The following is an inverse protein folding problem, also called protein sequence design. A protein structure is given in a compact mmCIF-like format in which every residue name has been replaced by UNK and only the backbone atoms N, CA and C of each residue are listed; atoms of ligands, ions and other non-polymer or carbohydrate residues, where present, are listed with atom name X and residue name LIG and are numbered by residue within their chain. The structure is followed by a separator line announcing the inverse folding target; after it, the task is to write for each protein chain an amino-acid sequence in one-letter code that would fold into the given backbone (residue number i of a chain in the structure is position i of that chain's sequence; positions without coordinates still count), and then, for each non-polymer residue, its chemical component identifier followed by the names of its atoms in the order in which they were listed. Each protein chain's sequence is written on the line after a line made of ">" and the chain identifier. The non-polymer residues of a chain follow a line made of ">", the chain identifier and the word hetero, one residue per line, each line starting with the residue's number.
data_IF_922803306166
#
_entry.id   IF_922803306166
#
_cell.length_a   1.000
_cell.length_b   1.000
_cell.length_c   1.000
_cell.angle_alpha   90.00
_cell.angle_beta   90.00
_cell.angle_gamma   90.00
#
_symmetry.space_group_name_H-M   'P 1'
#
loop_
_entity.id
_entity.type
_entity.pdbx_description
1 polymer ?
#
# COMPACT_ATOMS: atom_id res chain seq x y z
N UNK A 1 -25.45 2.38 -30.51
CA UNK A 1 -24.24 2.30 -30.76
C UNK A 1 -23.85 3.71 -30.69
N UNK A 2 -22.79 4.01 -29.45
CA UNK A 2 -22.43 5.02 -28.28
C UNK A 2 -20.84 4.42 -28.18
N UNK A 3 -20.04 4.51 -28.93
CA UNK A 3 -18.89 3.96 -28.28
C UNK A 3 -18.28 5.03 -26.91
N UNK A 4 -18.95 4.46 -26.33
CA UNK A 4 -17.79 5.07 -25.28
C UNK A 4 -16.44 4.37 -24.95
N UNK A 5 -15.49 5.82 -25.00
CA UNK A 5 -13.86 5.33 -25.07
C UNK A 5 -13.64 4.48 -23.85
N UNK A 6 -12.88 3.67 -24.14
CA UNK A 6 -13.17 2.33 -22.76
C UNK A 6 -11.37 2.58 -21.86
N UNK A 7 -10.83 3.62 -22.51
CA UNK A 7 -9.36 4.29 -21.75
C UNK A 7 -9.25 5.53 -21.32
N UNK A 8 -9.44 5.62 -20.02
CA UNK A 8 -8.66 6.90 -19.69
C UNK A 8 -7.15 6.63 -19.62
N UNK A 9 -6.74 7.32 -20.73
CA UNK A 9 -5.43 7.19 -21.23
C UNK A 9 -4.70 7.00 -19.31
N UNK A 10 -3.33 6.21 -19.13
CA UNK A 10 -2.37 6.13 -18.42
C UNK A 10 -2.27 7.48 -18.29
N UNK A 11 -1.85 8.55 -19.33
CA UNK A 11 -1.48 9.99 -18.86
C UNK A 11 -2.48 10.87 -17.93
N UNK A 12 -3.73 10.39 -18.50
CA UNK A 12 -4.50 10.97 -17.51
C UNK A 12 -5.09 10.49 -15.84
N UNK A 13 -4.71 9.11 -15.76
CA UNK A 13 -4.78 8.77 -14.90
C UNK A 13 -3.43 9.36 -13.86
N UNK A 14 -2.19 9.83 -14.50
CA UNK A 14 -1.00 10.04 -13.56
C UNK A 14 -1.04 10.94 -13.56
N UNK A 15 -1.80 12.64 -14.07
CA UNK A 15 -2.07 14.14 -13.90
C UNK A 15 -2.96 13.79 -12.89
N UNK A 16 -3.63 12.92 -12.96
CA UNK A 16 -4.39 12.69 -11.59
C UNK A 16 -3.71 12.21 -10.20
N UNK A 17 -2.77 11.45 -10.45
CA UNK A 17 -2.22 11.16 -9.32
C UNK A 17 -1.29 12.27 -9.25
N UNK A 18 -0.67 12.84 -9.77
CA UNK A 18 0.50 13.94 -9.36
C UNK A 18 -0.41 14.72 -8.65
N UNK A 19 -1.47 15.29 -9.28
CA UNK A 19 -2.32 16.34 -8.38
C UNK A 19 -2.70 16.12 -7.01
N UNK A 20 -3.04 14.89 -6.69
CA UNK A 20 -3.71 14.44 -5.28
C UNK A 20 -2.20 14.09 -4.62
N UNK A 21 -1.12 13.74 -5.11
CA UNK A 21 0.14 13.74 -4.34
C UNK A 21 0.73 15.09 -4.10
N UNK A 22 0.80 16.37 -4.72
CA UNK A 22 0.95 17.79 -4.84
C UNK A 22 0.25 18.23 -3.81
N UNK A 23 -1.31 17.94 -3.71
CA UNK A 23 -2.32 18.43 -2.78
C UNK A 23 -1.69 17.82 -1.13
N UNK A 24 -1.29 16.36 -1.46
CA UNK A 24 -1.30 15.97 -0.17
C UNK A 24 0.28 16.53 0.80
N UNK A 25 1.47 16.58 -0.34
CA UNK A 25 2.62 16.61 -0.19
C UNK A 25 2.48 18.48 0.59
N UNK A 26 1.17 19.73 0.35
CA UNK A 26 1.35 20.62 0.80
C UNK A 26 1.28 20.84 2.01
N UNK A 27 0.72 19.53 2.71
CA UNK A 27 0.22 19.54 3.95
C UNK A 27 1.11 18.75 4.46
N UNK A 28 1.88 17.68 4.11
CA UNK A 28 3.01 16.54 4.99
C UNK A 28 4.05 17.39 3.97
N UNK A 29 4.93 18.30 4.63
CA UNK A 29 6.03 18.26 4.27
C UNK A 29 7.03 17.68 4.69
N UNK A 30 8.35 17.81 3.62
CA UNK A 30 9.76 16.83 3.40
C UNK A 30 9.35 15.47 3.21
N UNK A 31 8.13 14.74 3.41
CA UNK A 31 8.44 13.06 3.47
C UNK A 31 7.64 12.85 2.24
N UNK A 32 7.93 12.80 0.92
CA UNK A 32 7.69 12.60 -0.52
C UNK A 32 7.75 10.93 -0.55
N UNK A 33 8.43 10.15 -0.08
CA UNK A 33 8.69 8.81 0.08
C UNK A 33 7.20 8.27 0.86
N UNK A 34 6.61 8.72 1.86
CA UNK A 34 5.62 8.66 2.70
C UNK A 34 4.25 8.37 1.63
N UNK A 35 4.23 9.66 1.27
CA UNK A 35 2.88 10.27 0.77
C UNK A 35 2.78 8.89 -0.36
N UNK A 36 3.86 9.13 -1.66
CA UNK A 36 4.11 8.04 -2.30
C UNK A 36 3.54 6.70 -2.12
N UNK A 37 4.43 6.12 -0.74
CA UNK A 37 3.60 5.08 -0.28
C UNK A 37 2.16 4.71 0.24
N UNK A 38 1.79 5.88 0.68
CA UNK A 38 0.20 5.81 1.43
C UNK A 38 -0.85 5.53 -0.06
N UNK A 39 -0.28 6.79 -1.41
CA UNK A 39 -0.62 6.09 -2.45
C UNK A 39 -0.47 5.10 -2.89
N UNK A 40 0.62 4.78 -3.45
CA UNK A 40 0.95 2.81 -3.62
C UNK A 40 0.31 1.93 -2.58
N UNK A 41 -0.17 1.88 -1.48
CA UNK A 41 -1.42 1.51 -0.86
C UNK A 41 -2.71 1.47 -0.97
N UNK A 42 -3.03 2.69 -1.18
CA UNK A 42 -4.65 2.94 -1.65
C UNK A 42 -5.00 2.62 -3.23
N UNK A 43 -3.84 2.71 -3.71
CA UNK A 43 -4.19 2.20 -5.32
C UNK A 43 -4.03 0.64 -5.60
N UNK A 44 -3.02 -0.11 -4.79
CA UNK A 44 -3.20 -1.34 -4.30
C UNK A 44 -4.03 -1.84 -3.82
N UNK A 45 -5.07 -1.00 -3.24
CA UNK A 45 -5.99 -1.92 -1.78
C UNK A 45 -5.72 -2.48 -1.00
N UNK A 46 -4.94 -1.88 -0.08
CA UNK A 46 -4.46 -2.46 0.75
C UNK A 46 -4.10 -1.23 2.34
N UNK A 47 -3.52 -1.88 3.19
CA UNK A 47 -4.12 -0.92 4.50
C UNK A 47 -2.85 -0.59 4.97
N UNK A 48 -2.57 0.37 5.80
CA UNK A 48 -1.30 1.35 6.03
C UNK A 48 -0.98 0.99 7.48
N UNK A 49 0.07 0.45 8.15
CA UNK A 49 0.21 0.61 9.84
C UNK A 49 1.12 1.78 9.66
N UNK A 50 0.97 2.66 10.53
CA UNK A 50 2.01 3.54 10.95
C UNK A 50 2.71 3.46 12.03
N UNK A 51 3.73 3.27 12.26
CA UNK A 51 4.71 2.99 13.81
C UNK A 51 5.46 3.68 14.05
N UNK A 52 5.14 5.20 14.92
CA UNK A 52 5.92 6.12 15.61
C UNK A 52 5.99 6.85 16.90
N UNK A 53 6.30 7.63 17.04
CA UNK A 53 6.05 8.12 18.42
C UNK A 53 5.13 9.23 18.16
N UNK A 54 4.34 10.01 19.11
CA UNK A 54 3.33 10.92 19.17
C UNK A 54 3.83 11.75 18.57
N UNK A 55 2.69 13.15 17.87
CA UNK A 55 2.76 14.09 17.35
C UNK A 55 3.87 14.15 16.01
N UNK A 56 4.09 13.28 15.32
CA UNK A 56 4.17 13.61 14.02
C UNK A 56 4.14 13.44 12.63
N UNK A 57 2.48 14.22 13.00
CA UNK A 57 1.53 14.17 11.68
C UNK A 57 0.80 12.75 10.82
N UNK A 58 0.99 11.63 11.77
CA UNK A 58 0.42 10.61 11.14
C UNK A 58 -1.04 10.65 10.71
N UNK A 59 -2.02 11.69 11.16
CA UNK A 59 -3.53 11.92 11.49
C UNK A 59 -3.41 12.75 10.52
N UNK A 60 -2.52 13.70 10.52
CA UNK A 60 -2.47 14.51 9.72
C UNK A 60 -2.70 13.93 7.53
N UNK A 61 -1.53 13.17 7.74
CA UNK A 61 -1.39 12.32 6.31
C UNK A 61 -2.59 11.56 5.83
N UNK A 62 -3.43 10.72 6.52
CA UNK A 62 -4.72 10.13 6.57
C UNK A 62 -5.73 11.14 6.20
N UNK A 63 -5.97 12.56 6.74
CA UNK A 63 -6.98 13.32 6.65
C UNK A 63 -6.71 13.87 5.71
N UNK A 64 -5.02 14.48 4.80
CA UNK A 64 -4.51 15.02 3.72
C UNK A 64 -5.37 14.52 2.77
N UNK A 65 -5.01 12.75 2.49
CA UNK A 65 -5.47 11.91 1.44
C UNK A 65 -6.66 11.75 1.13
N UNK A 66 -7.26 11.80 2.64
CA UNK A 66 -9.11 11.85 2.11
C UNK A 66 -9.62 13.15 1.89
N UNK A 67 -8.96 14.22 2.25
CA UNK A 67 -10.01 15.72 2.16
C UNK A 67 -9.36 15.90 0.05
N UNK A 68 -8.43 15.05 -0.13
CA UNK A 68 -7.44 15.16 -1.29
C UNK A 68 -8.14 14.67 -2.68
N UNK A 69 -8.88 13.48 -1.84
CA UNK A 69 -9.37 12.55 -2.80
C UNK A 69 -11.42 12.55 -2.69
N UNK A 70 -11.87 13.04 -2.04
CA UNK A 70 -13.36 13.55 -1.93
C UNK A 70 -13.73 12.50 -0.92
N UNK A 71 -13.19 12.04 -0.34
CA UNK A 71 -13.44 10.51 0.30
C UNK A 71 -13.64 10.66 1.75
N UNK A 72 -14.58 10.08 2.23
CA UNK A 72 -15.24 9.74 3.61
C UNK A 72 -14.74 9.24 3.74
N UNK A 73 -14.40 10.38 5.61
CA UNK A 73 -13.52 10.12 6.48
C UNK A 73 -14.29 9.38 7.62
N UNK A 74 -14.09 8.69 8.87
CA UNK A 74 -14.25 8.24 9.91
C UNK A 74 -12.61 8.01 10.75
N UNK A 75 -12.56 8.86 12.19
CA UNK A 75 -11.67 8.71 13.03
C UNK A 75 -12.00 7.44 14.05
N UNK A 76 -10.98 6.59 14.17
CA UNK A 76 -11.47 5.83 15.04
C UNK A 76 -10.33 5.88 16.75
N UNK A 77 -10.38 6.45 17.95
CA UNK A 77 -9.53 6.46 18.83
C UNK A 77 -9.60 5.21 19.51
N UNK A 78 -8.60 4.29 19.49
CA UNK A 78 -8.70 2.96 20.16
C UNK A 78 -8.53 3.29 21.81
N UNK A 79 -9.06 2.75 21.98
CA UNK A 79 -9.16 3.00 23.48
C UNK A 79 -9.45 1.41 24.70
N UNK A 80 -9.34 1.22 25.90
CA UNK A 80 -9.14 -0.17 26.16
C UNK A 80 -11.11 -0.30 26.65
N UNK A 81 -12.19 0.67 26.24
CA UNK A 81 -13.69 0.87 26.42
C UNK A 81 -13.97 0.27 25.01
N UNK A 82 -13.89 0.55 23.75
CA UNK A 82 -13.98 0.81 22.58
C UNK A 82 -14.58 -1.02 22.12
N UNK A 83 -15.65 -0.77 21.89
CA UNK A 83 -16.23 -2.05 21.55
C UNK A 83 -16.43 -2.79 20.19
N UNK A 84 -16.21 -4.01 20.09
CA UNK A 84 -16.42 -3.96 18.24
C UNK A 84 -17.54 -3.67 17.62
N UNK A 85 -18.59 -3.27 18.40
CA UNK A 85 -19.57 -2.81 18.12
C UNK A 85 -19.80 -1.52 17.66
N UNK A 86 -18.77 -0.48 17.89
CA UNK A 86 -18.15 0.99 17.34
C UNK A 86 -17.91 0.50 16.81
N UNK A 87 -17.15 -0.27 16.23
CA UNK A 87 -16.10 -0.78 14.90
C UNK A 87 -16.95 -1.02 13.62
N UNK A 88 -17.98 -1.88 13.77
CA UNK A 88 -18.86 -2.44 13.01
C UNK A 88 -20.09 -2.43 12.71
N UNK A 89 -20.51 -1.65 13.53
CA UNK A 89 -22.24 -1.41 13.88
C UNK A 89 -23.46 -1.81 14.86
N UNK A 90 -24.26 -1.50 14.57
CA UNK A 90 -25.33 -2.33 16.03
C UNK A 90 -26.85 -1.97 15.01
N UNK A 91 -27.54 -3.22 15.28
CA UNK A 91 -28.75 -2.86 14.95
C UNK A 91 -29.48 -2.34 16.01
N UNK A 92 -30.29 -1.69 15.99
CA UNK A 92 -31.18 -0.96 17.16
C UNK A 92 -32.71 -1.14 16.75
N UNK A 93 -33.76 -1.47 17.31
CA UNK A 93 -35.19 -1.55 17.44
C UNK A 93 -35.61 -0.03 17.56
N UNK A 94 -36.06 0.55 16.46
CA UNK A 94 -36.76 1.47 15.97
C UNK A 94 -38.33 0.87 16.32
N UNK A 95 -39.01 1.56 17.27
CA UNK A 95 -40.49 1.54 17.92
C UNK A 95 -41.04 2.34 17.14
N UNK A 96 -41.05 3.10 16.39
CA UNK A 96 -42.01 3.63 15.07
C UNK A 96 -41.97 2.85 14.07
N UNK A 97 -40.59 2.33 13.41
CA UNK A 97 -40.73 1.51 12.21
C UNK A 97 -41.25 0.16 13.01
N UNK A 98 -41.22 -0.64 13.89
CA UNK A 98 -41.51 -1.73 14.60
C UNK A 98 -40.30 -3.20 13.82
N UNK A 99 -39.08 -1.96 13.69
CA UNK A 99 -37.73 -3.22 13.05
C UNK A 99 -36.89 -2.29 13.57
N UNK A 100 -35.93 -3.81 12.80
CA UNK A 100 -34.54 -3.29 13.44
C UNK A 100 -33.63 -2.33 12.11
N UNK A 101 -33.61 -1.01 12.74
CA UNK A 101 -32.51 -0.41 11.75
C UNK A 101 -31.15 -0.69 12.38
N UNK A 102 -29.99 -0.77 11.26
CA UNK A 102 -28.83 -1.10 10.73
C UNK A 102 -28.08 0.76 11.37
N UNK A 103 -27.33 1.08 12.60
CA UNK A 103 -26.51 2.03 12.60
C UNK A 103 -25.04 1.32 12.17
N UNK A 104 -24.56 2.20 10.96
CA UNK A 104 -22.90 1.83 10.62
C UNK A 104 -22.01 2.09 11.66
N UNK A 105 -21.21 1.51 11.63
CA UNK A 105 -20.29 1.47 12.69
C UNK A 105 -19.16 2.45 11.75
N UNK A 106 -18.12 2.89 12.54
CA UNK A 106 -17.15 3.68 12.25
C UNK A 106 -15.75 3.41 10.93
N UNK A 107 -16.03 2.18 10.35
CA UNK A 107 -15.26 1.43 9.12
C UNK A 107 -16.47 1.53 8.26
N UNK A 108 -17.71 1.91 8.10
CA UNK A 108 -18.30 2.39 6.75
C UNK A 108 -17.75 3.66 6.59
N UNK A 109 -16.34 3.94 5.92
CA UNK A 109 -16.20 4.60 5.23
C UNK A 109 -14.87 4.48 4.22
N UNK A 110 -14.85 5.29 3.38
CA UNK A 110 -13.47 5.12 2.32
C UNK A 110 -12.28 5.21 2.94
N UNK A 111 -11.83 6.23 4.07
CA UNK A 111 -10.75 6.11 4.80
C UNK A 111 -11.18 6.20 6.15
N UNK A 112 -10.41 4.91 6.75
CA UNK A 112 -10.98 4.77 8.62
C UNK A 112 -9.26 4.98 8.60
N UNK A 113 -9.54 6.01 9.86
CA UNK A 113 -8.22 6.77 10.79
C UNK A 113 -8.15 5.87 11.99
N UNK A 114 -7.20 4.85 12.48
CA UNK A 114 -7.62 4.07 13.57
C UNK A 114 -6.31 4.07 14.35
N UNK A 115 -6.22 5.31 15.49
CA UNK A 115 -4.89 5.62 16.45
C UNK A 115 -5.14 4.82 17.28
N UNK A 116 -3.17 4.07 17.74
CA UNK A 116 -3.04 4.08 18.85
C UNK A 116 -3.75 2.29 19.08
N UNK A 117 -4.04 1.42 17.64
CA UNK A 117 -4.79 0.00 17.43
C UNK A 117 -4.14 -0.90 18.30
N UNK A 118 -3.24 -0.80 19.78
CA UNK A 118 -2.56 -1.24 20.53
C UNK A 118 -3.48 -1.12 21.89
N UNK A 119 -4.30 -0.17 21.59
CA UNK A 119 -4.74 0.24 23.06
C UNK A 119 -6.59 -1.14 23.11
N UNK A 120 -7.05 -0.77 22.25
CA UNK A 120 -8.29 -1.55 22.09
C UNK A 120 -7.96 -3.30 22.52
N UNK A 121 -8.95 -3.98 23.37
CA UNK A 121 -9.17 -5.35 23.20
C UNK A 121 -8.52 -6.11 21.84
N UNK A 122 -8.40 -7.59 21.86
CA UNK A 122 -7.82 -8.50 21.09
C UNK A 122 -9.02 -8.40 20.32
N UNK A 123 -10.38 -8.67 20.76
CA UNK A 123 -11.72 -8.34 20.34
C UNK A 123 -12.06 -7.25 19.06
N UNK A 124 -12.04 -6.04 20.18
CA UNK A 124 -12.05 -5.14 18.75
C UNK A 124 -11.43 -4.89 18.21
N UNK A 125 -9.92 -5.16 18.16
CA UNK A 125 -8.81 -5.31 17.00
C UNK A 125 -9.55 -6.54 16.05
N UNK A 126 -9.71 -7.32 16.76
CA UNK A 126 -10.49 -8.20 15.43
C UNK A 126 -11.48 -7.91 14.60
N UNK A 127 -12.43 -7.27 15.30
CA UNK A 127 -13.40 -6.50 14.28
C UNK A 127 -12.74 -5.90 13.15
N UNK A 128 -12.11 -5.14 13.45
CA UNK A 128 -11.63 -4.15 12.45
C UNK A 128 -10.92 -4.64 11.82
N UNK A 129 -10.05 -5.69 11.94
CA UNK A 129 -9.16 -6.44 10.76
C UNK A 129 -10.07 -7.33 10.02
N UNK A 130 -10.78 -7.90 10.52
CA UNK A 130 -12.13 -9.28 9.63
C UNK A 130 -12.67 -7.96 8.79
N UNK A 131 -12.92 -6.77 9.51
CA UNK A 131 -13.37 -5.46 7.94
C UNK A 131 -12.16 -5.60 7.04
N UNK A 132 -11.22 -4.82 7.24
CA UNK A 132 -9.88 -5.33 6.39
C UNK A 132 -9.83 -6.14 5.25
N UNK A 133 -10.01 -7.45 5.46
CA UNK A 133 -9.93 -8.93 5.27
C UNK A 133 -10.96 -8.87 4.22
N UNK A 134 -12.18 -9.51 4.83
CA UNK A 134 -13.45 -9.31 4.08
C UNK A 134 -14.05 -8.30 3.31
N UNK A 135 -13.74 -7.14 3.77
CA UNK A 135 -14.37 -6.17 3.35
C UNK A 135 -15.78 -5.51 3.10
N UNK A 136 -16.53 -6.25 4.44
CA UNK A 136 -17.95 -6.42 4.19
C UNK A 136 -18.24 -6.81 6.23
N UNK A 137 -19.25 -6.59 6.67
CA UNK A 137 -19.81 -6.82 7.77
C UNK A 137 -20.85 -7.15 8.14
N UNK A 138 -21.20 -8.46 8.53
CA UNK A 138 -22.35 -9.37 9.01
C UNK A 138 -22.54 -8.77 10.29
N UNK A 139 -23.75 -8.41 10.84
CA UNK A 139 -24.73 -8.08 12.03
C UNK A 139 -25.72 -8.72 11.73
N UNK A 140 -26.22 -9.61 12.77
CA UNK A 140 -27.50 -10.23 12.82
C UNK A 140 -28.33 -10.93 11.17
N UNK A 141 -27.31 -11.69 10.64
CA UNK A 141 -27.39 -12.49 9.66
C UNK A 141 -27.22 -11.54 8.15
N UNK A 142 -27.35 -10.38 8.41
CA UNK A 142 -27.48 -9.66 7.03
C UNK A 142 -25.54 -9.15 6.95
N UNK A 143 -25.33 -9.12 5.76
CA UNK A 143 -24.28 -8.24 5.26
C UNK A 143 -24.46 -7.04 4.46
N UNK A 144 -23.61 -6.46 5.15
CA UNK A 144 -23.29 -4.99 4.73
C UNK A 144 -21.50 -4.23 3.55
N UNK A 145 -21.83 -4.20 2.95
CA UNK A 145 -20.47 -4.04 2.08
C UNK A 145 -19.98 -2.86 2.75
N UNK A 146 -18.29 -2.53 2.75
CA UNK A 146 -18.12 -1.07 2.91
C UNK A 146 -18.11 -0.55 1.71
N UNK A 147 -17.84 0.91 1.49
CA UNK A 147 -17.71 1.96 0.74
C UNK A 147 -16.32 1.76 -0.13
N UNK A 148 -16.35 2.16 -1.63
CA UNK A 148 -14.57 1.97 -2.42
C UNK A 148 -14.80 3.29 -2.60
N UNK A 149 -13.32 3.51 -3.01
CA UNK A 149 -12.07 2.87 -2.56
C UNK A 149 -12.10 2.61 -0.64
N UNK A 150 -11.80 0.91 -0.13
CA UNK A 150 -11.68 1.57 1.46
C UNK A 150 -10.02 0.96 1.67
N UNK A 151 -9.72 2.04 2.83
CA UNK A 151 -7.89 2.21 3.26
C UNK A 151 -8.38 2.24 4.61
N UNK A 152 -7.87 1.41 5.49
CA UNK A 152 -7.33 1.55 6.54
C UNK A 152 -6.18 2.22 6.82
N UNK A 153 -6.07 3.10 7.68
CA UNK A 153 -4.50 3.62 8.29
C UNK A 153 -4.60 3.53 9.60
N UNK A 154 -3.97 2.38 10.17
CA UNK A 154 -3.53 2.35 11.32
C UNK A 154 -2.52 3.23 11.65
N UNK A 155 -2.76 3.61 13.24
CA UNK A 155 -1.11 4.09 13.99
C UNK A 155 -0.81 3.06 15.12
N UNK A 156 0.00 2.59 15.39
CA UNK A 156 0.97 2.18 17.15
C UNK A 156 1.73 3.27 17.50
N UNK A 157 1.57 3.29 18.85
CA UNK A 157 2.98 3.75 19.42
C UNK A 157 4.18 2.09 19.92
N UNK A 158 5.16 1.98 19.82
CA UNK A 158 5.81 1.02 20.05
C UNK A 158 6.29 1.12 21.39
N UNK A 159 6.27 2.63 21.81
CA UNK A 159 6.92 2.73 22.86
C UNK A 159 5.96 2.57 24.34
N UNK A 160 4.61 2.65 24.32
CA UNK A 160 4.05 2.32 25.65
C UNK A 160 3.60 1.20 25.86
N UNK A 161 4.15 0.68 26.87
CA UNK A 161 3.92 -0.79 27.38
C UNK A 161 2.92 -1.22 28.71
N UNK A 162 2.10 0.03 28.89
CA UNK A 162 1.14 -0.34 29.94
C UNK A 162 0.13 -0.21 29.27
N UNK A 163 -1.03 -1.27 29.52
CA UNK A 163 -2.42 -1.67 29.17
C UNK A 163 -2.57 -1.06 27.59
N UNK A 164 -1.10 -1.67 27.03
CA UNK A 164 -1.61 -2.45 25.48
C UNK A 164 -1.71 -3.52 25.33
N UNK A 165 -2.56 -4.11 24.40
CA UNK A 165 -2.28 -5.39 23.20
C UNK A 165 -1.81 -5.16 22.26
N UNK A 166 -0.22 -5.42 21.84
CA UNK A 166 0.51 -5.32 21.04
C UNK A 166 -0.52 -6.42 19.72
N UNK A 167 -0.44 -5.49 18.27
CA UNK A 167 -0.86 -6.86 17.01
C UNK A 167 -0.60 -8.20 16.95
N UNK A 168 -0.68 -9.35 17.60
CA UNK A 168 -0.02 -10.83 17.02
C UNK A 168 0.39 -10.35 15.66
N UNK A 169 1.14 -11.30 15.09
CA UNK A 169 1.90 -11.45 13.75
C UNK A 169 1.22 -11.36 12.44
N UNK A 170 -0.21 -12.64 12.77
CA UNK A 170 -1.12 -12.67 11.85
C UNK A 170 -1.99 -11.94 11.73
N UNK A 171 -2.14 -11.21 13.07
CA UNK A 171 -2.70 -9.59 12.65
C UNK A 171 -2.34 -8.33 11.86
N UNK A 172 -0.62 -8.38 12.16
CA UNK A 172 0.27 -7.15 11.53
C UNK A 172 0.15 -7.52 9.81
N UNK A 173 0.45 -9.16 9.59
CA UNK A 173 0.07 -9.37 8.11
C UNK A 173 -1.06 -9.04 7.51
N UNK A 174 -2.08 -8.62 7.99
CA UNK A 174 -3.67 -7.89 7.08
C UNK A 174 -2.93 -6.56 6.35
N UNK A 175 -1.78 -5.78 6.81
CA UNK A 175 -1.23 -4.38 6.85
C UNK A 175 -0.42 -4.58 5.75
N UNK A 176 -0.61 -3.91 4.54
CA UNK A 176 0.21 -4.38 3.15
C UNK A 176 1.39 -3.92 3.17
N UNK A 177 1.77 -2.39 3.66
CA UNK A 177 2.54 -1.73 4.26
C UNK A 177 2.61 -1.11 6.16
N UNK A 178 3.78 -1.53 6.16
CA UNK A 178 4.38 -0.62 7.48
C UNK A 178 5.41 1.01 7.19
N UNK A 179 5.36 1.50 7.86
CA UNK A 179 5.94 2.76 7.56
C UNK A 179 6.52 3.57 8.91
N UNK A 180 7.36 3.92 8.88
CA UNK A 180 7.82 4.87 10.57
C UNK A 180 7.98 6.42 9.40
N UNK A 181 7.02 7.49 9.78
CA UNK A 181 7.15 8.75 9.30
C UNK A 181 8.47 9.95 10.31
N UNK A 182 8.95 9.91 11.66
CA UNK A 182 9.92 10.21 11.96
C UNK A 182 9.92 11.58 12.57
N UNK A 183 10.87 12.51 12.86
CA UNK A 183 10.67 13.91 13.37
C UNK A 183 10.81 14.50 11.99
N UNK A 184 10.16 15.75 11.92
CA UNK A 184 10.73 16.28 10.43
C UNK A 184 11.87 17.14 10.56
N UNK A 185 12.62 17.01 9.36
CA UNK A 185 13.49 17.97 9.62
C UNK A 185 13.38 19.12 10.08
N UNK A 186 14.72 19.69 10.92
CA UNK A 186 14.34 20.99 11.74
C UNK A 186 13.81 22.14 11.06
N UNK A 187 14.59 22.05 9.39
CA UNK A 187 13.39 23.25 8.90
C UNK A 187 12.08 23.04 8.58
N UNK A 188 11.47 22.20 8.21
CA UNK A 188 10.38 21.99 8.13
C UNK A 188 9.87 21.86 9.94
N UNK A 189 10.28 21.64 10.61
CA UNK A 189 9.59 22.14 12.07
C UNK A 189 9.75 23.78 12.39
N UNK A 190 10.66 24.19 11.88
CA UNK A 190 10.58 25.79 11.93
C UNK A 190 9.59 26.24 11.05
N UNK A 191 9.32 25.54 9.99
CA UNK A 191 8.38 26.13 9.12
C UNK A 191 6.79 26.03 9.99
N UNK A 192 7.05 24.75 10.46
CA UNK A 192 5.42 24.22 10.92
C UNK A 192 5.23 25.31 13.03
N UNK A 193 6.16 25.50 13.02
CA UNK A 193 6.13 27.10 13.84
C UNK A 193 5.78 28.30 13.57
N UNK A 194 6.01 28.53 12.38
CA UNK A 194 5.25 29.65 11.37
C UNK A 194 3.99 29.91 11.12
N UNK A 195 3.60 28.21 10.91
CA UNK A 195 2.12 27.93 10.23
C UNK A 195 1.41 27.19 11.87
N UNK A 196 1.73 27.45 13.07
CA UNK A 196 0.66 27.07 14.30
C UNK A 196 0.33 28.25 14.47
N UNK A 197 0.39 29.60 14.01
CA UNK A 197 0.05 30.67 14.59
C UNK A 197 -1.13 30.95 13.30
N UNK A 198 -1.44 29.91 12.37
CA UNK A 198 -3.11 30.85 11.44
C UNK A 198 -3.49 29.54 11.27
N UNK A 199 -4.33 29.36 10.39
CA UNK A 199 -5.51 28.31 9.67
C UNK A 199 -4.25 26.45 9.52
N UNK A 200 -5.40 26.08 9.99
CA UNK A 200 -4.48 24.72 9.46
C UNK A 200 -4.87 24.51 8.44
N UNK A 201 -3.56 24.48 7.47
CA UNK A 201 -3.03 23.63 6.08
C UNK A 201 -3.81 22.69 5.86
N UNK A 202 -5.10 21.62 6.54
CA UNK A 202 -5.65 20.68 6.11
C UNK A 202 -7.20 21.34 5.96
N UNK A 203 -7.95 22.58 6.47
CA UNK A 203 -8.77 23.07 6.62
C UNK A 203 -8.95 24.06 4.55
N UNK A 204 -8.17 24.49 4.56
CA UNK A 204 -7.49 25.51 3.02
C UNK A 204 -7.83 23.99 1.94
N UNK A 205 -7.59 22.81 2.33
CA UNK A 205 -6.92 22.07 1.44
C UNK A 205 -8.91 21.30 0.94
N UNK A 206 -8.78 21.75 -0.86
CA UNK A 206 -9.89 21.63 -1.31
C UNK A 206 -9.65 20.07 -2.36
N UNK A 207 -10.54 19.41 -2.47
CA UNK A 207 -10.45 18.36 -3.71
C UNK A 207 -10.14 18.32 -4.32
N UNK A 208 -8.97 18.12 -5.14
CA UNK A 208 -8.63 17.71 -6.54
C UNK A 208 -8.90 16.58 -6.89
N UNK A 209 -9.34 15.12 -6.46
CA UNK A 209 -9.89 14.22 -7.12
C UNK A 209 -11.41 13.73 -6.40
N UNK A 210 -12.45 12.45 -6.99
CA UNK A 210 -13.17 12.41 -6.57
C UNK A 210 -12.91 10.99 -6.23
N UNK A 211 -13.71 10.42 -5.37
CA UNK A 211 -13.49 8.78 -5.13
C UNK A 211 -13.67 7.80 -6.55
N UNK A 212 -14.32 7.96 -7.17
CA UNK A 212 -14.82 7.72 -8.47
C UNK A 212 -13.61 7.56 -9.66
N UNK A 213 -12.69 8.70 -9.54
CA UNK A 213 -11.76 8.59 -10.23
C UNK A 213 -10.47 7.79 -9.47
N UNK A 214 -10.80 7.40 -8.36
CA UNK A 214 -10.04 7.08 -7.58
C UNK A 214 -9.86 4.96 -7.78
N UNK A 215 -11.50 4.70 -7.97
CA UNK A 215 -11.54 3.04 -8.55
C UNK A 215 -11.43 2.93 -9.62
N UNK A 216 -11.31 4.30 -10.92
CA UNK A 216 -10.63 4.36 -11.99
C UNK A 216 -9.36 3.34 -11.66
N UNK A 217 -8.35 4.39 -11.32
CA UNK A 217 -6.94 4.40 -10.73
C UNK A 217 -6.52 3.17 -10.40
N UNK A 218 -7.56 2.03 -9.60
CA UNK A 218 -7.26 1.06 -8.79
C UNK A 218 -7.74 0.19 -10.23
N UNK A 219 -8.52 0.27 -11.07
CA UNK A 219 -8.71 -0.60 -12.09
C UNK A 219 -7.67 -0.42 -13.20
N UNK A 220 -6.97 0.90 -13.05
CA UNK A 220 -6.11 0.58 -13.92
C UNK A 220 -4.47 0.00 -13.72
N UNK A 221 -4.38 0.28 -12.62
CA UNK A 221 -3.63 -0.45 -11.37
C UNK A 221 -3.98 -1.87 -11.58
N UNK A 222 -5.11 -2.60 -11.69
CA UNK A 222 -4.73 -3.76 -11.64
C UNK A 222 -4.89 -4.39 -13.07
N UNK A 223 -5.09 -3.92 -14.21
CA UNK A 223 -3.99 -3.95 -15.47
C UNK A 223 -2.38 -3.82 -15.59
N UNK A 224 -2.06 -3.44 -14.91
CA UNK A 224 -0.72 -3.56 -14.87
C UNK A 224 0.36 -4.60 -15.64
N UNK A 225 0.71 -4.54 -15.94
CA UNK A 225 1.68 -6.08 -16.78
C UNK A 225 2.89 -6.25 -15.75
N UNK A 226 2.54 -7.72 -15.23
CA UNK A 226 3.66 -8.44 -14.61
C UNK A 226 4.53 -9.44 -15.47
N UNK A 227 5.56 -9.54 -15.95
CA UNK A 227 5.90 -10.34 -16.32
C UNK A 227 6.57 -11.40 -15.32
N UNK A 228 6.48 -12.82 -15.95
CA UNK A 228 7.01 -14.33 -15.35
C UNK A 228 8.15 -14.06 -14.08
N UNK A 229 9.22 -13.61 -14.95
CA UNK A 229 10.55 -13.48 -14.17
C UNK A 229 10.40 -12.20 -13.06
N UNK A 230 9.91 -11.44 -12.70
CA UNK A 230 9.51 -10.65 -11.74
C UNK A 230 8.60 -11.45 -11.13
N UNK A 231 7.59 -11.71 -11.46
CA UNK A 231 6.73 -12.70 -10.35
C UNK A 231 7.47 -13.39 -9.80
N UNK A 232 8.08 -14.51 -10.37
CA UNK A 232 9.47 -15.80 -9.65
C UNK A 232 10.38 -14.70 -8.97
N UNK A 233 10.74 -13.51 -9.27
CA UNK A 233 11.81 -12.76 -8.13
C UNK A 233 11.00 -12.66 -7.13
N UNK A 234 9.45 -11.98 -6.84
CA UNK A 234 8.57 -11.54 -6.01
C UNK A 234 8.60 -12.95 -5.00
N UNK A 235 8.31 -14.05 -5.21
CA UNK A 235 8.53 -15.46 -4.80
C UNK A 235 9.71 -16.17 -4.36
N UNK A 236 10.74 -15.51 -4.78
CA UNK A 236 12.55 -16.14 -4.20
C UNK A 236 12.09 -15.06 -3.09
N UNK A 237 12.21 -13.27 -3.06
CA UNK A 237 12.36 -12.63 -1.98
C UNK A 237 12.03 -13.43 -0.73
N UNK A 238 10.48 -13.85 -1.18
CA UNK A 238 9.91 -14.20 0.31
C UNK A 238 10.22 -15.53 1.01
N UNK A 239 10.36 -16.31 -0.71
CA UNK A 239 10.89 -17.51 0.31
C UNK A 239 12.54 -17.39 1.04
N UNK A 240 12.79 -16.69 0.37
CA UNK A 240 14.60 -16.27 1.28
C UNK A 240 14.22 -16.18 2.94
N UNK A 241 13.62 -15.07 3.25
CA UNK A 241 12.86 -14.84 4.32
C UNK A 241 12.82 -16.30 5.13
N UNK A 242 11.97 -17.47 4.38
CA UNK A 242 11.83 -18.67 5.13
C UNK A 242 12.77 -19.25 6.09
N UNK A 243 13.88 -19.24 5.14
CA UNK A 243 14.92 -19.65 4.68
C UNK A 243 16.37 -18.74 5.67
N UNK A 244 16.03 -18.06 5.97
CA UNK A 244 17.10 -17.01 6.56
C UNK A 244 17.51 -17.37 8.05
N UNK A 245 18.85 -17.63 8.61
CA UNK A 245 18.98 -18.16 9.40
C UNK A 245 18.80 -17.10 10.65
N UNK A 246 18.85 -15.86 10.40
CA UNK A 246 18.46 -14.57 11.66
C UNK A 246 16.85 -14.88 11.59
N UNK A 247 15.81 -15.15 11.26
CA UNK A 247 14.17 -15.12 11.37
C UNK A 247 14.00 -16.92 11.85
N UNK A 248 13.57 -16.30 13.03
CA UNK A 248 12.42 -17.17 13.51
C UNK A 248 11.43 -17.36 12.77
N UNK A 249 10.59 -16.50 11.76
CA UNK A 249 9.29 -16.61 11.25
C UNK A 249 9.59 -15.96 10.15
N UNK A 250 9.44 -16.20 8.75
CA UNK A 250 9.52 -15.67 7.56
C UNK A 250 8.53 -15.13 6.88
N UNK A 251 8.04 -14.45 5.96
CA UNK A 251 7.05 -13.57 5.54
C UNK A 251 5.85 -14.66 4.56
N UNK A 252 4.55 -14.65 5.18
CA UNK A 252 3.60 -15.50 4.43
C UNK A 252 3.62 -15.59 3.19
N UNK A 253 2.94 -16.02 2.69
CA UNK A 253 2.16 -15.98 0.93
C UNK A 253 1.50 -14.72 0.72
N UNK A 254 0.72 -14.56 1.93
CA UNK A 254 0.04 -13.11 1.57
C UNK A 254 0.59 -11.90 1.42
N UNK A 255 1.77 -11.47 1.88
CA UNK A 255 3.45 -10.77 1.75
C UNK A 255 3.57 -10.96 0.07
N UNK A 256 3.67 -12.26 -0.61
CA UNK A 256 3.69 -11.87 -2.31
C UNK A 256 2.90 -11.23 -2.89
N UNK A 257 1.35 -11.50 -2.53
CA UNK A 257 0.54 -10.50 -3.52
C UNK A 257 0.57 -9.68 -2.84
N UNK A 258 0.57 -9.28 -1.17
CA UNK A 258 0.87 -7.53 -1.17
C UNK A 258 2.31 -6.76 -2.11
N UNK A 259 3.35 -7.48 -2.19
CA UNK A 259 4.58 -7.10 -2.88
C UNK A 259 4.12 -6.70 -4.42
N UNK A 260 3.42 -7.92 -5.11
CA UNK A 260 3.36 -7.89 -6.27
C UNK A 260 2.12 -6.35 -6.97
N UNK A 261 0.89 -6.26 -5.86
CA UNK A 261 0.00 -5.18 -6.19
C UNK A 261 0.67 -4.17 -5.46
N UNK A 262 1.49 -4.03 -4.80
CA UNK A 262 1.97 -2.30 -4.92
C UNK A 262 3.08 -2.05 -5.55
N UNK A 263 4.03 -3.27 -6.58
CA UNK A 263 4.68 -2.96 -7.01
C UNK A 263 3.88 -2.62 -8.17
N UNK A 264 2.89 -3.55 -8.61
CA UNK A 264 1.88 -2.51 -9.75
C UNK A 264 1.82 -1.35 -9.32
N UNK A 265 0.77 -1.26 -8.43
CA UNK A 265 0.77 0.25 -7.93
C UNK A 265 2.07 1.29 -8.51
N UNK A 266 3.30 1.23 -7.89
CA UNK A 266 4.45 1.75 -8.16
C UNK A 266 4.69 1.96 -9.00
N UNK A 267 4.22 0.68 -10.02
CA UNK A 267 4.75 1.36 -12.17
C UNK A 267 3.89 2.63 -12.19
N UNK A 268 2.42 2.24 -11.96
CA UNK A 268 1.38 2.95 -12.62
C UNK A 268 2.05 4.59 -11.90
N UNK A 269 2.04 4.41 -10.83
CA UNK A 269 2.49 6.08 -10.61
C UNK A 269 3.90 6.61 -11.06
N UNK A 270 4.90 5.49 -11.80
CA UNK A 270 5.61 5.95 -12.36
C UNK A 270 5.24 6.31 -13.58
N UNK A 271 4.13 5.93 -13.96
CA UNK A 271 3.64 6.28 -15.41
C UNK A 271 4.15 5.16 -16.49
N UNK A 272 4.06 3.97 -15.72
CA UNK A 272 4.61 2.63 -16.69
C UNK A 272 3.16 1.48 -16.46
N UNK A 273 3.12 1.10 -17.44
CA UNK A 273 1.78 0.00 -17.66
C UNK A 273 2.68 -1.40 -17.54
N UNK A 274 3.68 -1.55 -16.82
CA UNK A 274 4.44 -2.98 -16.47
C UNK A 274 5.07 -2.40 -15.19
N UNK A 275 5.57 -3.55 -14.16
CA UNK A 275 6.17 -3.91 -13.01
C UNK A 275 7.23 -4.12 -13.54
N UNK A 276 8.76 -3.44 -12.93
CA UNK A 276 10.04 -3.97 -13.10
C UNK A 276 10.15 -4.40 -11.64
N UNK A 277 11.63 -5.19 -11.60
CA UNK A 277 12.10 -6.06 -10.53
C UNK A 277 12.52 -4.72 -9.59
N UNK A 278 13.00 -3.42 -9.49
CA UNK A 278 12.96 -2.32 -9.22
C UNK A 278 11.78 -1.63 -8.34
N UNK A 279 10.68 -2.03 -8.65
CA UNK A 279 9.39 -1.32 -8.05
C UNK A 279 8.90 -2.69 -7.16
N UNK A 280 9.63 -3.70 -7.06
CA UNK A 280 9.48 -4.67 -6.37
C UNK A 280 10.78 -4.61 -4.75
N UNK A 281 11.37 -4.15 -5.19
CA UNK A 281 12.69 -4.63 -4.34
C UNK A 281 12.48 -2.43 -3.95
N UNK A 282 11.94 -1.66 -3.77
CA UNK A 282 11.57 -0.44 -3.73
C UNK A 282 10.45 -0.76 -2.35
N UNK A 283 9.85 -1.90 -2.87
CA UNK A 283 8.70 -1.23 -2.03
C UNK A 283 8.66 -2.82 -0.84
N UNK A 284 10.57 -3.48 -1.11
CA UNK A 284 9.92 -4.91 -0.04
C UNK A 284 10.24 -4.71 1.09
N UNK A 285 11.39 -3.41 1.71
CA UNK A 285 11.36 -3.21 3.18
C UNK A 285 9.82 -3.24 4.12
N UNK A 286 9.29 -1.79 3.02
CA UNK A 286 8.04 -1.68 3.87
C UNK A 286 6.65 -2.36 3.81
N UNK A 287 7.13 -3.42 2.88
CA UNK A 287 5.86 -4.18 2.95
C UNK A 287 6.46 -5.79 3.43
N UNK A 288 7.78 -6.14 3.75
CA UNK A 288 7.92 -7.70 3.93
C UNK A 288 8.11 -7.72 6.04
N UNK A 289 9.09 -6.09 6.20
CA UNK A 289 9.79 -6.06 7.27
C UNK A 289 9.36 -6.35 8.48
N UNK A 290 7.51 -5.58 8.67
CA UNK A 290 7.00 -6.21 9.74
C UNK A 290 6.13 -7.39 9.84
N UNK A 291 6.67 -7.97 8.97
CA UNK A 291 6.07 -9.63 9.16
C UNK A 291 6.61 -10.48 9.71
N UNK A 292 8.02 -10.47 9.82
CA UNK A 292 9.21 -10.94 9.92
C UNK A 292 9.96 -10.72 11.45
N UNK A 293 9.54 -12.48 12.05
CA UNK A 293 10.21 -12.51 13.10
C UNK A 293 11.51 -12.76 13.41
N UNK A 294 12.84 -11.80 13.75
CA UNK A 294 13.70 -11.81 14.30
C UNK A 294 14.22 -12.88 15.26
N UNK A 295 15.30 -13.98 15.12
CA UNK A 295 15.83 -14.74 15.85
C UNK A 295 16.04 -14.00 17.29
N UNK A 296 16.03 -14.85 18.50
CA UNK A 296 16.66 -14.22 19.99
C UNK A 296 18.30 -13.62 19.64
N UNK A 297 18.85 -14.86 18.81
CA UNK A 297 20.39 -14.33 18.66
C UNK A 297 20.70 -13.39 17.84
N UNK A 298 19.73 -13.03 16.77
CA UNK A 298 19.48 -11.63 15.74
C UNK A 298 19.33 -10.24 16.78
N UNK A 299 18.48 -10.57 17.67
CA UNK A 299 18.01 -9.62 18.55
C UNK A 299 19.32 -9.15 19.30
N UNK A 300 19.96 -9.62 20.06
CA UNK A 300 21.42 -10.04 20.73
C UNK A 300 22.23 -9.17 20.12
N UNK A 301 22.47 -9.48 18.73
CA UNK A 301 23.09 -8.63 17.85
C UNK A 301 22.59 -7.44 17.10
N UNK A 302 21.52 -6.95 17.56
CA UNK A 302 21.11 -5.73 17.21
C UNK A 302 20.23 -5.62 15.71
N UNK A 303 20.35 -7.06 14.59
CA UNK A 303 20.15 -6.98 13.86
C UNK A 303 18.09 -6.93 13.59
N UNK A 304 17.76 -5.95 13.03
CA UNK A 304 16.82 -5.74 12.39
C UNK A 304 15.73 -6.16 11.05
N UNK A 305 14.87 -6.58 11.48
CA UNK A 305 13.75 -7.82 10.29
C UNK A 305 14.19 -6.15 9.14
N UNK A 306 14.41 -5.43 9.05
CA UNK A 306 14.58 -4.12 7.63
C UNK A 306 15.90 -4.68 7.05
N UNK A 307 16.83 -4.72 8.27
CA UNK A 307 18.26 -5.34 7.85
C UNK A 307 17.88 -6.30 7.09
N UNK A 308 17.67 -7.08 7.35
CA UNK A 308 17.55 -8.81 6.87
C UNK A 308 16.72 -8.29 5.82
N UNK A 309 15.83 -7.75 5.47
CA UNK A 309 15.35 -7.90 4.06
C UNK A 309 15.70 -6.83 3.37
N UNK A 310 16.54 -5.91 3.77
CA UNK A 310 17.63 -5.09 2.67
C UNK A 310 18.73 -6.00 2.17
N UNK A 311 19.08 -7.55 2.96
CA UNK A 311 20.19 -8.37 3.07
C UNK A 311 20.31 -9.26 2.18
N UNK A 312 18.49 -9.27 2.19
CA UNK A 312 17.56 -10.64 0.87
C UNK A 312 17.72 -10.10 -0.38
N UNK A 313 17.33 -8.87 -0.30
CA UNK A 313 17.01 -8.20 -1.72
C UNK A 313 18.90 -7.97 -2.18
N UNK A 314 19.50 -7.60 -1.70
CA UNK A 314 21.00 -7.68 -2.21
C UNK A 314 21.69 -8.92 -2.73
N UNK A 315 20.83 -9.59 -1.80
CA UNK A 315 22.03 -11.78 -2.51
C UNK A 315 20.82 -12.23 -3.32
N UNK A 316 18.95 -11.80 -3.48
CA UNK A 316 18.37 -12.32 -4.38
C UNK A 316 18.45 -11.95 -5.73
N UNK A 317 18.93 -13.04 -6.65
CA UNK A 317 19.48 -12.71 -7.90
C UNK A 317 18.22 -11.86 -8.80
N UNK A 318 18.62 -10.82 -9.33
CA UNK A 318 17.32 -10.05 -10.51
C UNK A 318 17.62 -10.57 -11.31
N UNK A 319 15.93 -10.84 -11.98
CA UNK A 319 16.06 -11.70 -13.62
C UNK A 319 16.83 -10.88 -14.52
N UNK A 320 17.44 -11.40 -15.61
CA UNK A 320 18.18 -10.96 -16.78
C UNK A 320 16.96 -10.39 -17.78
N UNK A 321 16.84 -9.57 -18.16
CA UNK A 321 16.46 -8.99 -19.50
C UNK A 321 16.32 -10.01 -20.33
N UNK A 322 15.33 -10.43 -21.39
CA UNK A 322 15.72 -11.42 -21.93
C UNK A 322 16.15 -11.15 -22.94
N UNK A 323 17.85 -11.69 -23.36
CA UNK A 323 19.02 -11.24 -24.47
C UNK A 323 17.79 -11.34 -25.53
N UNK A 324 17.46 -10.49 -26.05
CA UNK A 324 17.19 -10.37 -27.80
C UNK A 324 18.11 -11.51 -28.35
N UNK A 325 17.34 -12.36 -29.01
CA UNK A 325 18.03 -13.57 -29.60
C UNK A 325 18.90 -13.25 -30.67
N UNK A 326 20.14 -12.74 -30.74
CA UNK A 326 21.08 -12.18 -31.38
C UNK A 326 20.71 -12.59 -32.47
N UNK A 327 20.38 -11.85 -33.62
CA UNK A 327 19.94 -11.65 -35.31
C UNK A 327 20.52 -13.22 -35.80
N UNK A 328 19.78 -14.25 -36.04
CA UNK A 328 20.83 -15.39 -37.45
C UNK A 328 21.20 -14.63 -38.17
N UNK A 329 22.60 -14.47 -37.87
CA UNK A 329 23.13 -13.92 -39.42
C UNK A 329 23.14 -14.96 -40.87
N UNK A 330 21.74 -14.32 -41.35
CA UNK A 330 21.64 -14.95 -42.30
C UNK A 330 23.02 -14.78 -43.64
N UNK A 331 24.32 -16.23 -43.23
CA UNK A 331 24.97 -16.59 -43.84
C UNK A 331 24.55 -16.42 -45.36
N UNK A 332 24.38 -15.98 -46.19
CA UNK A 332 23.65 -15.58 -47.74
C UNK A 332 24.40 -15.54 -48.59
N UNK A 333 24.78 -16.93 -49.03
CA UNK A 333 25.79 -17.90 -50.30
C UNK A 333 25.72 -16.34 -51.32
N UNK A 334 26.59 -16.11 -51.44
CA UNK A 334 27.04 -14.79 -52.90
C UNK A 334 26.32 -16.67 -53.79
N UNK A 335 25.53 -16.12 -55.06
CA UNK A 335 25.13 -16.97 -56.20
C UNK A 335 26.55 -16.43 -57.25
N UNK A 336 27.45 -17.71 -57.44
CA UNK A 336 28.89 -17.38 -58.48
C UNK A 336 27.42 -17.38 -59.73
N UNK A 337 27.54 -16.08 -60.39
CA UNK A 337 27.03 -15.72 -61.70
C UNK A 337 28.30 -16.55 -62.75
N UNK A 338 28.30 -17.51 -63.85
CA UNK A 338 29.08 -17.88 -64.67
C UNK A 338 29.25 -17.02 -65.89
N UNK A 339 30.58 -16.85 -66.16
CA UNK A 339 31.07 -16.38 -67.38
C UNK A 339 30.95 -17.26 -68.40
N UNK A 340 30.85 -16.50 -69.57
CA UNK A 340 30.67 -16.94 -71.13
C UNK A 340 31.96 -17.36 -71.35
N UNK A 341 32.58 -18.35 -72.11
CA UNK A 341 33.77 -18.31 -72.72
C UNK A 341 33.41 -18.21 -74.21
N UNK A 342 34.46 -17.29 -74.98
CA UNK A 342 34.58 -17.05 -75.97
C UNK A 342 34.81 -18.14 -77.07
N UNK A 343 34.16 -18.49 -77.76
CA UNK A 343 34.63 -19.28 -79.32
C UNK A 343 34.06 -18.48 -80.30
N UNK A 344 35.14 -18.09 -81.45
CA UNK A 344 34.47 -17.82 -82.13
C UNK A 344 34.49 -18.63 -83.30
N UNK A 345 33.94 -17.50 -84.54
CA UNK A 345 34.31 -17.49 -86.29
C UNK A 345 33.30 -16.24 -86.66
#
# INVERSE_FOLDING_TARGET
>A
MTTYDDGADLTDLTATVERVRSSVEAVIEGKPEVVRLALTVLLAEGHLLIEDVPGVGKTMLAKALARSIDCSVRRIQFTPDLLPSDITGVSIWDQQRRDFEFKPGAVFAQIVIGDEINRASPKTQSALLESMEERQVTIDGQTYELPIPFMVVATQNPVEMEGTYPLPEAQRDRFMARVSIGYPHPEAELRMLDVHGGVSPLDDLQPVAHAHEVVKLIEAVRGVHVAEPVRRYAVDLVAATRAHPDLRLGASPRATLHLLRAAKASAALSGREYALPDDVQALAVAVLAHRLLPTAQAQLNRRTAEQVVQEIVQQTPVPAAPQQAGGIGLGGRTPQFGRPQPRGL
#
